data_IF_156823376408
#
_entry.id   IF_156823376408
#
_cell.length_a   1.000
_cell.length_b   1.000
_cell.length_c   1.000
_cell.angle_alpha   90.00
_cell.angle_beta   90.00
_cell.angle_gamma   90.00
#
_symmetry.space_group_name_H-M   'P 1'
#
loop_
_entity.id
_entity.type
_entity.pdbx_description
1 polymer ?
#
# COMPACT_ATOMS: atom_id res chain seq x y z
N UNK A 1 4.12 16.01 -7.07
CA UNK A 1 3.52 14.53 -6.93
C UNK A 1 4.08 14.44 -5.42
N UNK A 2 3.18 13.43 -4.74
CA UNK A 2 3.58 13.22 -3.28
C UNK A 2 4.24 12.02 -3.54
N UNK A 3 5.24 11.87 -2.42
CA UNK A 3 5.66 10.67 -2.05
C UNK A 3 5.33 9.87 -0.54
N UNK A 4 5.32 9.00 -0.86
CA UNK A 4 4.41 7.99 0.00
C UNK A 4 5.33 8.29 1.77
N UNK A 5 4.67 8.68 2.44
CA UNK A 5 5.14 8.22 4.05
C UNK A 5 4.45 7.30 4.54
N UNK A 6 5.46 7.31 6.08
CA UNK A 6 5.47 5.62 6.67
C UNK A 6 3.68 6.14 6.77
N UNK A 7 2.91 5.30 7.58
CA UNK A 7 1.41 4.91 7.51
C UNK A 7 0.62 5.75 6.71
N UNK A 8 1.13 6.10 5.53
CA UNK A 8 0.06 6.93 4.51
C UNK A 8 -0.32 5.53 3.59
N UNK A 9 -1.63 5.75 3.58
CA UNK A 9 -2.88 5.14 2.39
C UNK A 9 -2.32 5.01 0.98
N UNK A 10 -2.09 3.95 0.52
CA UNK A 10 -1.69 4.02 -1.24
C UNK A 10 -3.02 3.23 -1.58
N UNK A 11 -2.46 3.05 -2.89
CA UNK A 11 -2.98 2.32 -3.67
C UNK A 11 -1.79 1.75 -4.59
N UNK A 12 -2.53 0.74 -5.33
CA UNK A 12 -1.26 -0.27 -6.52
C UNK A 12 -1.33 0.76 -7.61
N UNK A 13 -0.59 1.46 -8.71
CA UNK A 13 -0.39 1.55 -9.35
C UNK A 13 -0.79 0.43 -11.20
N UNK A 14 0.24 -0.48 -10.16
CA UNK A 14 0.62 -1.52 -10.99
C UNK A 14 -0.19 -3.00 -10.40
N UNK A 15 -0.46 -4.17 -11.02
CA UNK A 15 -0.57 -5.19 -10.57
C UNK A 15 1.20 -5.35 -10.12
N UNK A 16 0.97 -6.57 -8.85
CA UNK A 16 2.15 -6.89 -7.79
C UNK A 16 1.82 -8.38 -8.05
N UNK A 17 3.07 -9.25 -8.90
CA UNK A 17 2.62 -10.98 -9.20
C UNK A 17 3.34 -11.46 -7.77
N UNK A 18 2.88 -11.99 -7.40
CA UNK A 18 2.90 -13.35 -6.06
C UNK A 18 4.44 -13.44 -5.73
N UNK A 19 5.22 -13.41 -6.63
CA UNK A 19 6.63 -13.50 -6.26
C UNK A 19 7.32 -12.45 -5.56
N UNK A 20 6.60 -11.32 -5.58
CA UNK A 20 7.11 -10.27 -4.65
C UNK A 20 6.36 -9.98 -3.13
N UNK A 21 5.20 -11.18 -2.99
CA UNK A 21 4.11 -10.66 -2.02
C UNK A 21 4.71 -11.64 -1.01
N UNK A 22 4.71 -11.10 0.28
CA UNK A 22 5.12 -12.07 1.48
C UNK A 22 3.64 -12.35 1.95
N UNK A 23 3.04 -13.57 2.31
CA UNK A 23 2.01 -13.36 2.32
C UNK A 23 1.73 -13.78 4.47
N UNK A 24 1.03 -13.36 4.86
CA UNK A 24 0.75 -13.66 6.49
C UNK A 24 -0.19 -14.30 6.88
N UNK A 25 -0.87 -14.93 5.73
CA UNK A 25 -2.57 -15.24 6.02
C UNK A 25 -2.65 -16.25 5.09
N UNK A 26 -2.47 -17.51 5.18
CA UNK A 26 -2.63 -18.60 4.00
C UNK A 26 -3.76 -19.21 3.80
N UNK A 27 -4.42 -18.47 4.14
CA UNK A 27 -6.57 -18.30 3.75
C UNK A 27 -6.29 -17.63 2.60
N UNK A 28 -5.79 -16.86 2.67
CA UNK A 28 -5.73 -16.00 1.07
C UNK A 28 -4.92 -16.44 0.02
N UNK A 29 -6.36 -16.56 -1.28
CA UNK A 29 -5.35 -17.34 -2.29
C UNK A 29 -4.95 -15.81 -3.50
N UNK A 30 -3.87 -15.80 -2.86
CA UNK A 30 -3.37 -14.70 -4.26
C UNK A 30 -2.37 -15.53 -5.08
N UNK A 31 -2.27 -16.06 -5.56
CA UNK A 31 -1.92 -17.02 -6.61
C UNK A 31 -1.62 -16.03 -7.98
N UNK A 32 -2.46 -15.21 -8.33
CA UNK A 32 -2.54 -14.46 -8.95
C UNK A 32 -2.00 -12.84 -8.99
N UNK A 33 -1.35 -12.86 -7.74
CA UNK A 33 -0.64 -11.50 -7.35
C UNK A 33 -1.93 -10.53 -6.59
N UNK A 34 -1.55 -9.06 -6.37
CA UNK A 34 -2.87 -8.11 -6.26
C UNK A 34 -2.70 -7.10 -7.44
N UNK A 35 -3.90 -7.26 -7.84
CA UNK A 35 -4.26 -6.05 -8.89
C UNK A 35 -4.12 -4.89 -8.46
N UNK A 36 -3.96 -4.04 -9.89
CA UNK A 36 -3.90 -2.52 -9.78
C UNK A 36 -5.09 -1.94 -8.64
N UNK A 37 -5.01 -1.10 -8.10
CA UNK A 37 -5.67 -0.06 -7.52
C UNK A 37 -6.12 -1.14 -5.97
N UNK A 38 -5.56 -2.06 -5.41
CA UNK A 38 -5.46 -2.66 -4.19
C UNK A 38 -4.79 -1.33 -3.44
N UNK A 39 -5.47 -1.35 -2.31
CA UNK A 39 -4.81 -0.29 -1.12
C UNK A 39 -4.38 -1.12 0.23
N UNK A 40 -3.65 -0.36 0.33
CA UNK A 40 -2.66 -0.80 1.58
C UNK A 40 -2.46 0.31 2.11
N UNK A 41 -1.33 -0.08 3.26
CA UNK A 41 -0.74 1.22 4.27
C UNK A 41 0.84 1.06 4.00
N UNK A 42 1.19 2.01 4.24
CA UNK A 42 2.95 2.06 4.11
C UNK A 42 3.35 1.92 5.60
N UNK A 43 4.16 0.94 6.06
CA UNK A 43 4.09 0.10 7.10
C UNK A 43 5.82 0.47 7.64
N UNK A 44 6.81 1.18 6.64
CA UNK A 44 8.03 1.14 6.71
C UNK A 44 8.55 1.89 5.24
N UNK A 45 9.45 2.40 5.66
CA UNK A 45 10.23 3.21 4.44
C UNK A 45 11.68 2.99 4.10
N UNK A 46 12.27 2.85 3.63
CA UNK A 46 13.88 2.10 2.74
C UNK A 46 14.40 3.32 2.08
N UNK A 47 14.90 4.41 3.28
CA UNK A 47 15.73 5.43 2.69
C UNK A 47 17.03 4.65 1.82
N UNK A 48 17.39 5.08 0.31
CA UNK A 48 18.07 5.14 0.01
C UNK A 48 19.79 6.01 -0.32
N UNK A 49 20.59 5.71 -0.58
CA UNK A 49 21.57 7.29 -0.81
C UNK A 49 21.57 7.58 -2.45
N UNK A 50 21.96 6.50 -3.04
CA UNK A 50 21.93 5.90 -4.16
C UNK A 50 20.98 5.39 -5.09
N UNK A 51 19.59 5.13 -4.76
CA UNK A 51 18.41 4.58 -5.09
C UNK A 51 17.32 5.20 -4.81
N UNK A 52 16.15 5.33 -5.79
CA UNK A 52 14.82 5.76 -5.07
C UNK A 52 14.26 5.01 -3.71
N UNK A 53 13.69 5.35 -3.35
CA UNK A 53 13.05 5.20 -2.18
C UNK A 53 12.10 3.89 -2.54
N UNK A 54 12.60 3.07 -1.12
CA UNK A 54 11.52 1.94 -1.40
C UNK A 54 10.60 1.61 -0.23
N UNK A 55 9.15 1.12 0.13
CA UNK A 55 8.72 0.92 0.70
C UNK A 55 7.83 -0.39 0.88
N UNK A 56 7.37 -0.92 1.89
CA UNK A 56 6.52 -1.83 2.77
C UNK A 56 5.51 -1.41 3.12
N UNK A 57 4.79 -2.08 2.04
CA UNK A 57 3.53 -2.15 2.03
C UNK A 57 2.41 -3.10 3.25
N UNK A 58 2.02 -3.21 3.71
CA UNK A 58 0.94 -4.03 4.03
C UNK A 58 -0.08 -3.70 3.55
N UNK A 59 -0.82 -5.00 3.39
CA UNK A 59 -2.38 -5.04 2.66
C UNK A 59 -2.86 -5.82 3.58
N UNK A 60 -4.34 -5.09 3.41
CA UNK A 60 -5.73 -6.19 4.89
C UNK A 60 -6.74 -6.17 4.06
N UNK A 61 -7.57 -6.59 4.59
CA UNK A 61 -8.85 -7.57 4.17
C UNK A 61 -10.06 -6.11 4.85
N UNK A 62 -11.34 -5.87 4.51
CA UNK A 62 -12.20 -4.68 5.27
C UNK A 62 -12.04 -4.74 6.44
N UNK A 63 -11.71 -6.43 7.39
CA UNK A 63 -11.86 -5.74 8.72
C UNK A 63 -10.62 -5.26 9.68
N UNK A 64 -9.58 -5.16 8.30
CA UNK A 64 -8.70 -4.59 8.76
C UNK A 64 -6.78 -5.75 9.52
N UNK A 65 -7.89 -6.50 9.02
CA UNK A 65 -6.69 -7.80 9.29
C UNK A 65 -5.61 -8.03 7.82
N UNK A 66 -4.32 -7.86 8.14
CA UNK A 66 -3.43 -8.18 7.08
C UNK A 66 -2.56 -9.02 6.60
N UNK A 67 -2.72 -9.17 5.24
CA UNK A 67 -2.51 -10.84 4.69
C UNK A 67 -1.53 -10.77 3.70
N UNK A 68 -0.88 -9.54 3.71
CA UNK A 68 0.28 -9.34 2.93
C UNK A 68 1.14 -8.88 2.60
N UNK A 69 2.29 -8.16 2.37
CA UNK A 69 3.29 -7.16 2.63
C UNK A 69 4.15 -7.52 1.07
N UNK A 70 4.70 -6.09 0.59
CA UNK A 70 5.41 -5.99 -0.83
C UNK A 70 6.20 -5.27 -0.18
N UNK A 71 7.53 -4.86 -0.87
CA UNK A 71 8.26 -4.12 -0.85
C UNK A 71 8.28 -3.19 -2.42
N UNK A 72 8.18 -2.50 -2.39
CA UNK A 72 7.93 -1.55 -3.86
C UNK A 72 8.30 -0.53 -3.66
N UNK A 73 8.86 0.44 -5.06
CA UNK A 73 9.60 1.10 -5.07
C UNK A 73 8.06 2.64 -4.83
N UNK A 74 8.69 4.03 -4.84
CA UNK A 74 7.43 4.91 -5.01
C UNK A 74 6.19 4.66 -6.07
N UNK A 75 7.13 4.58 -7.57
CA UNK A 75 6.06 4.42 -8.62
C UNK A 75 5.59 4.09 -8.43
N UNK A 76 5.54 2.99 -7.73
CA UNK A 76 3.98 1.34 -8.12
C UNK A 76 3.26 2.47 -7.31
N UNK A 77 3.29 2.90 -6.13
CA UNK A 77 1.83 3.71 -5.53
C UNK A 77 1.70 4.84 -5.87
N UNK A 78 0.33 5.09 -5.34
CA UNK A 78 -0.46 6.38 -5.80
C UNK A 78 -1.02 6.69 -4.18
N UNK A 79 -0.44 7.59 -3.27
CA UNK A 79 -1.05 8.07 -2.01
C UNK A 79 -2.29 8.84 -2.11
N UNK A 80 -3.23 7.77 -1.00
CA UNK A 80 -4.69 8.29 -1.12
C UNK A 80 -4.93 9.57 0.07
N UNK A 81 -5.18 10.65 -0.50
CA UNK A 81 -5.15 12.24 0.41
C UNK A 81 -6.23 11.64 1.04
N UNK A 82 -7.00 11.19 2.05
CA UNK A 82 -8.47 10.86 2.84
C UNK A 82 -8.43 12.64 3.54
N UNK A 83 -9.93 13.14 3.23
CA UNK A 83 -9.86 14.53 4.00
C UNK A 83 -11.19 14.11 4.65
N UNK A 84 -11.92 13.01 5.37
CA UNK A 84 -12.89 12.57 5.57
C UNK A 84 -13.53 13.52 6.63
N UNK A 85 -12.80 13.86 7.43
CA UNK A 85 -13.04 15.15 8.79
C UNK A 85 -13.06 16.57 8.00
N UNK A 86 -12.67 16.50 6.86
CA UNK A 86 -12.69 17.90 6.41
C UNK A 86 -13.99 17.99 5.88
N UNK A 87 -14.24 16.58 4.53
CA UNK A 87 -15.76 16.77 4.27
C UNK A 87 -16.61 16.94 5.19
N UNK A 88 -16.92 16.25 6.25
CA UNK A 88 -17.68 15.97 7.67
C UNK A 88 -17.87 17.32 7.91
N UNK A 89 -16.75 17.82 8.17
CA UNK A 89 -17.07 19.49 8.58
C UNK A 89 -17.40 20.53 7.65
N UNK A 90 -17.82 20.09 6.46
CA UNK A 90 -18.13 20.82 5.60
C UNK A 90 -19.85 20.28 5.94
N UNK A 91 -20.05 19.48 6.02
CA UNK A 91 -21.08 19.12 5.83
C UNK A 91 -21.66 19.20 7.42
N UNK A 92 -22.10 20.26 8.09
CA UNK A 92 -21.94 20.02 9.43
C UNK A 92 -23.89 19.80 9.63
#
# INVERSE_FOLDING_TARGET
MDQPKLLDVVALLKPIPLEVLELTDERYDLSSGLTAGTVGTVVEVFPRQTEPLTYLVEFSDPQGCGYAFATVPAETLLVLHYAPSESLAAHP
#
